data_IF_635217861422
#
_entry.id   IF_635217861422
#
_cell.length_a   1.000
_cell.length_b   1.000
_cell.length_c   1.000
_cell.angle_alpha   90.00
_cell.angle_beta   90.00
_cell.angle_gamma   90.00
#
_symmetry.space_group_name_H-M   'P 1'
#
loop_
_entity.id
_entity.type
_entity.pdbx_description
1 polymer ?
#
# COMPACT_ATOMS: atom_id res chain seq x y z
N UNK A 1 -26.34 9.22 -18.42
CA UNK A 1 -24.89 9.27 -17.61
C UNK A 1 -24.25 7.83 -17.33
N UNK A 2 -24.90 6.37 -17.30
CA UNK A 2 -24.62 5.16 -17.40
C UNK A 2 -24.31 4.67 -18.69
N UNK A 3 -24.66 5.19 -19.35
CA UNK A 3 -24.73 5.19 -21.32
C UNK A 3 -23.08 5.83 -21.14
N UNK A 4 -22.69 6.71 -20.73
CA UNK A 4 -21.15 7.17 -20.84
C UNK A 4 -20.06 6.60 -20.19
N UNK A 5 -20.77 6.35 -18.96
CA UNK A 5 -19.37 5.82 -17.93
C UNK A 5 -20.43 4.36 -17.47
N UNK A 6 -20.14 3.38 -18.18
CA UNK A 6 -21.20 2.57 -17.26
C UNK A 6 -20.46 1.36 -16.53
N UNK A 7 -19.81 2.26 -15.93
CA UNK A 7 -19.21 1.14 -14.65
C UNK A 7 -19.74 1.55 -13.01
N UNK A 8 -20.17 0.88 -12.35
CA UNK A 8 -20.69 0.84 -11.11
C UNK A 8 -19.57 0.74 -9.84
N UNK A 9 -20.13 1.22 -8.51
CA UNK A 9 -19.06 0.63 -7.65
C UNK A 9 -19.92 -0.84 -6.53
N UNK A 10 -19.23 -1.86 -7.06
CA UNK A 10 -19.12 -3.31 -6.48
C UNK A 10 -18.81 -3.73 -5.41
N UNK A 11 -18.37 -2.41 -4.13
CA UNK A 11 -17.76 -2.84 -3.16
C UNK A 11 -18.76 -1.94 -1.59
N UNK A 12 -19.50 -0.71 -2.47
CA UNK A 12 -19.60 0.56 -1.58
C UNK A 12 -18.96 1.21 -0.97
N UNK A 13 -17.39 1.51 -1.00
CA UNK A 13 -16.80 1.75 0.11
C UNK A 13 -16.49 2.94 -0.61
N UNK A 14 -16.25 2.99 -1.88
CA UNK A 14 -16.01 4.51 -2.76
C UNK A 14 -17.41 5.11 -2.43
N UNK A 15 -18.49 4.76 -3.00
CA UNK A 15 -19.66 5.61 -2.57
C UNK A 15 -19.82 5.94 -0.98
N UNK A 16 -19.59 5.51 0.13
CA UNK A 16 -19.72 5.38 1.04
C UNK A 16 -18.47 6.90 1.40
N UNK A 17 -17.34 6.94 1.00
CA UNK A 17 -16.30 7.55 1.21
C UNK A 17 -17.20 9.05 0.90
N UNK A 18 -17.85 9.10 -0.63
CA UNK A 18 -18.05 10.21 -1.34
C UNK A 18 -19.18 10.44 -0.64
N UNK A 19 -20.46 10.05 -0.16
CA UNK A 19 -21.42 10.35 0.55
C UNK A 19 -20.85 11.02 1.99
N UNK A 20 -19.61 10.55 2.81
CA UNK A 20 -19.08 11.15 3.74
C UNK A 20 -18.84 12.72 3.93
N UNK A 21 -18.00 12.58 2.05
CA UNK A 21 -17.58 14.17 1.42
C UNK A 21 -18.21 14.88 0.96
N UNK A 22 -19.26 14.52 0.22
CA UNK A 22 -20.22 15.39 -0.06
C UNK A 22 -21.63 15.01 -0.54
N UNK A 23 -22.11 13.83 0.93
CA UNK A 23 -23.60 13.63 0.62
C UNK A 23 -24.18 15.33 0.84
N UNK A 24 -25.69 15.41 0.71
CA UNK A 24 -26.43 16.52 0.65
C UNK A 24 -27.32 15.60 1.53
N UNK A 25 -27.85 16.67 2.54
CA UNK A 25 -29.36 15.92 3.36
C UNK A 25 -30.20 16.02 2.47
N UNK A 26 -31.29 14.95 2.42
CA UNK A 26 -32.06 14.72 1.93
C UNK A 26 -33.17 15.13 3.36
N UNK A 27 -34.49 14.82 3.08
CA UNK A 27 -35.93 15.95 3.83
C UNK A 27 -35.85 14.90 5.55
N UNK A 28 -35.70 13.89 5.07
CA UNK A 28 -35.64 12.68 5.87
C UNK A 28 -34.12 11.59 6.77
N UNK A 29 -33.18 13.03 5.76
CA UNK A 29 -31.84 11.82 6.35
C UNK A 29 -30.87 13.21 7.32
N UNK A 30 -30.84 12.31 8.65
CA UNK A 30 -30.00 13.61 9.93
C UNK A 30 -28.69 13.42 9.48
N UNK A 31 -28.50 13.43 8.14
CA UNK A 31 -26.88 13.64 7.53
C UNK A 31 -26.36 14.18 6.80
N UNK A 32 -25.46 14.72 6.90
CA UNK A 32 -24.82 16.01 5.56
C UNK A 32 -23.18 15.69 5.67
N UNK A 33 -22.80 15.21 4.28
CA UNK A 33 -21.33 15.54 3.59
C UNK A 33 -20.61 16.67 4.72
N UNK A 34 -19.33 16.51 4.52
CA UNK A 34 -18.43 18.06 4.83
C UNK A 34 -18.67 18.54 4.17
N UNK A 35 -18.87 18.65 2.21
CA UNK A 35 -18.91 19.12 1.64
C UNK A 35 -19.93 19.66 0.61
N UNK A 36 -21.03 19.46 0.76
CA UNK A 36 -22.38 19.14 0.43
C UNK A 36 -22.83 19.37 -1.12
N UNK A 37 -21.71 21.11 -1.03
CA UNK A 37 -22.11 21.90 -2.48
C UNK A 37 -20.84 21.76 -3.75
N UNK A 38 -19.86 20.70 -2.88
CA UNK A 38 -18.66 20.32 -3.87
C UNK A 38 -19.16 19.75 -5.55
N UNK A 39 -18.30 19.97 -6.38
CA UNK A 39 -18.70 19.28 -7.23
C UNK A 39 -17.32 17.86 -6.97
N UNK A 40 -17.92 16.63 -7.81
CA UNK A 40 -17.43 15.32 -7.03
C UNK A 40 -17.07 15.04 -8.70
N UNK A 41 -15.48 14.30 -9.08
CA UNK A 41 -14.69 13.97 -9.40
C UNK A 41 -14.38 12.47 -8.87
N UNK A 42 -15.00 11.29 -9.44
CA UNK A 42 -14.82 9.88 -9.04
C UNK A 42 -13.98 9.63 -10.42
N UNK A 43 -13.07 8.92 -9.84
CA UNK A 43 -12.34 7.30 -10.94
C UNK A 43 -12.34 6.24 -10.10
N UNK A 44 -12.93 5.21 -10.55
CA UNK A 44 -13.07 3.86 -10.02
C UNK A 44 -11.90 3.40 -10.51
N UNK A 45 -10.93 2.62 -9.79
CA UNK A 45 -9.80 1.63 -10.18
C UNK A 45 -10.58 0.46 -10.38
N UNK A 46 -9.41 -0.22 -11.44
CA UNK A 46 -9.28 -1.38 -11.75
C UNK A 46 -8.49 -2.73 -11.12
N UNK A 47 -9.29 -3.31 -10.63
CA UNK A 47 -8.54 -4.61 -9.54
C UNK A 47 -7.17 -4.90 -10.52
N UNK A 48 -6.19 -4.70 -9.22
CA UNK A 48 -5.05 -5.25 -9.48
C UNK A 48 -4.73 -6.44 -10.49
N UNK A 49 -4.02 -6.85 -11.40
CA UNK A 49 -3.79 -7.35 -12.55
C UNK A 49 -3.03 -8.80 -11.70
N UNK A 50 -4.05 -9.86 -12.11
CA UNK A 50 -3.16 -11.37 -12.08
C UNK A 50 -1.62 -11.32 -11.26
N UNK A 51 -0.87 -11.54 -12.44
CA UNK A 51 0.46 -11.46 -11.97
C UNK A 51 0.99 -10.70 -10.71
N UNK A 52 0.62 -9.47 -10.40
CA UNK A 52 0.87 -8.95 -9.07
C UNK A 52 0.23 -9.47 -7.96
N UNK A 53 -1.22 -9.83 -8.25
CA UNK A 53 -1.41 -10.25 -7.09
C UNK A 53 -0.97 -12.15 -6.51
N UNK A 54 -0.36 -12.96 -7.40
CA UNK A 54 0.33 -14.07 -7.53
C UNK A 54 1.70 -13.67 -6.98
N UNK A 55 2.29 -12.31 -7.55
CA UNK A 55 3.65 -11.90 -6.96
C UNK A 55 3.56 -11.94 -5.33
N UNK A 56 2.60 -10.90 -5.13
CA UNK A 56 2.31 -9.80 -3.56
C UNK A 56 1.63 -11.19 -3.05
N UNK A 57 1.20 -12.35 -3.36
CA UNK A 57 0.52 -13.32 -2.40
C UNK A 57 -0.74 -12.88 -1.95
N UNK A 58 -1.65 -12.07 -3.00
CA UNK A 58 -3.13 -11.47 -2.31
C UNK A 58 -3.95 -12.82 -2.52
N UNK A 59 -4.84 -12.67 -1.54
CA UNK A 59 -5.77 -13.72 -1.50
C UNK A 59 -6.45 -13.58 -2.60
N UNK A 60 -7.72 -14.15 -3.20
CA UNK A 60 -8.09 -14.06 -3.90
C UNK A 60 -9.65 -13.41 -3.99
N UNK A 61 -10.12 -13.19 -2.43
CA UNK A 61 -11.11 -12.54 -1.66
C UNK A 61 -10.80 -11.02 -1.54
N UNK A 62 -9.49 -10.70 -1.34
CA UNK A 62 -8.98 -9.56 -0.77
C UNK A 62 -8.74 -8.79 -2.26
N UNK A 63 -9.42 -7.18 -1.94
CA UNK A 63 -9.87 -6.42 -3.01
C UNK A 63 -8.61 -5.41 -2.73
N UNK A 64 -7.39 -5.50 -4.22
CA UNK A 64 -6.15 -4.67 -4.72
C UNK A 64 -6.29 -4.30 -5.28
N UNK A 65 -5.35 -2.87 -5.80
CA UNK A 65 -4.92 -2.01 -6.60
C UNK A 65 -3.82 -1.81 -6.91
N UNK A 66 -3.65 -1.02 -8.08
CA UNK A 66 -2.04 -0.88 -8.80
C UNK A 66 -1.91 0.79 -8.34
N UNK A 67 -0.38 0.34 -7.83
CA UNK A 67 -0.36 2.06 -7.42
C UNK A 67 0.14 2.79 -9.04
N UNK A 68 0.25 2.42 -10.06
CA UNK A 68 0.26 2.97 -11.16
C UNK A 68 -1.44 3.18 -11.72
N UNK A 69 -2.22 3.09 -11.65
CA UNK A 69 -3.40 3.06 -11.46
C UNK A 69 -4.12 4.62 -11.16
N UNK A 70 -3.48 4.85 -9.62
CA UNK A 70 -3.96 5.58 -8.44
C UNK A 70 -3.07 6.75 -9.40
N UNK A 71 -2.01 7.01 -9.76
CA UNK A 71 -0.96 8.07 -9.96
C UNK A 71 -1.82 8.24 -11.31
N UNK A 72 -2.26 7.43 -12.31
CA UNK A 72 -3.29 7.86 -13.00
C UNK A 72 -4.42 8.53 -13.19
N UNK A 73 -4.94 8.06 -12.35
CA UNK A 73 -6.42 8.71 -11.51
C UNK A 73 -6.13 10.24 -10.90
N UNK A 74 -5.13 10.16 -10.02
CA UNK A 74 -4.87 11.78 -9.23
C UNK A 74 -4.00 12.80 -10.39
N UNK A 75 -3.43 12.20 -11.52
CA UNK A 75 -3.31 13.23 -12.30
C UNK A 75 -4.72 13.71 -13.62
N UNK A 76 -5.41 12.42 -13.91
CA UNK A 76 -6.46 12.95 -14.16
C UNK A 76 -7.86 14.02 -13.63
N UNK A 77 -7.59 13.72 -12.60
CA UNK A 77 -8.05 14.26 -11.60
C UNK A 77 -8.16 15.98 -11.50
N UNK A 78 -6.40 16.26 -11.52
CA UNK A 78 -5.97 17.58 -11.40
C UNK A 78 -6.19 17.99 -12.96
N UNK A 79 -5.86 17.23 -13.36
CA UNK A 79 -6.02 18.04 -15.35
C UNK A 79 -7.53 18.39 -15.39
N UNK A 80 -8.65 17.74 -14.98
CA UNK A 80 -10.01 18.14 -14.73
C UNK A 80 -10.13 19.66 -13.90
N UNK A 81 -10.09 19.44 -13.26
CA UNK A 81 -9.74 20.52 -12.08
C UNK A 81 -8.95 21.87 -12.63
N UNK A 82 -8.07 21.28 -13.30
CA UNK A 82 -7.58 22.57 -13.49
C UNK A 82 -8.57 23.22 -15.38
N UNK A 83 -8.76 22.04 -16.00
CA UNK A 83 -9.79 22.28 -17.07
C UNK A 83 -11.12 23.63 -16.44
N UNK A 84 -11.65 23.39 -15.56
CA UNK A 84 -12.45 23.84 -14.85
C UNK A 84 -12.20 25.05 -13.57
N UNK A 85 -10.89 25.35 -13.77
CA UNK A 85 -10.02 26.37 -12.77
C UNK A 85 -11.20 26.27 -11.69
N UNK A 86 -11.24 25.18 -11.22
CA UNK A 86 -11.36 24.73 -9.46
C UNK A 86 -10.46 24.47 -8.72
N UNK A 87 -10.22 24.59 -7.18
CA UNK A 87 -9.56 23.69 -6.59
C UNK A 87 -9.59 22.25 -6.36
N UNK A 88 -8.99 21.66 -5.89
CA UNK A 88 -8.83 19.81 -5.87
C UNK A 88 -8.75 19.46 -4.58
N UNK A 89 -9.35 19.15 -4.07
CA UNK A 89 -8.56 17.72 -2.88
C UNK A 89 -9.09 16.13 -3.37
N UNK A 90 -7.96 16.02 -3.10
CA UNK A 90 -7.73 14.41 -3.47
C UNK A 90 -7.91 13.72 -1.68
N UNK A 91 -9.48 12.61 -2.20
CA UNK A 91 -9.47 11.84 -0.74
C UNK A 91 -8.94 10.36 -1.65
N UNK A 92 -7.94 9.95 -0.81
CA UNK A 92 -7.62 8.63 -0.88
C UNK A 92 -7.63 7.41 0.30
N UNK A 93 -9.05 6.57 0.00
CA UNK A 93 -9.43 6.32 0.84
C UNK A 93 -8.88 4.38 0.87
N UNK A 94 -7.70 4.50 0.42
CA UNK A 94 -6.22 3.39 0.18
C UNK A 94 -5.11 3.27 0.93
N UNK A 95 -4.83 2.19 1.47
CA UNK A 95 -3.34 2.02 2.00
C UNK A 95 -2.99 0.87 0.97
N UNK A 96 -1.47 0.87 1.99
CA UNK A 96 -0.64 -0.06 1.65
C UNK A 96 0.79 -0.33 3.08
N UNK A 97 1.17 -1.53 3.26
CA UNK A 97 2.03 -1.76 4.07
C UNK A 97 3.13 -2.13 3.56
N UNK A 98 3.38 -1.52 2.20
CA UNK A 98 4.70 -2.19 1.65
C UNK A 98 5.51 -0.46 1.09
N UNK A 99 6.84 -0.79 1.08
CA UNK A 99 6.92 0.62 0.57
C UNK A 99 8.35 0.59 1.79
N UNK A 100 8.87 1.78 1.73
CA UNK A 100 10.02 1.99 2.61
C UNK A 100 9.65 3.22 3.79
N UNK A 101 8.09 3.45 3.71
CA UNK A 101 7.74 4.44 4.67
C UNK A 101 8.70 5.94 4.88
N UNK A 102 8.69 6.01 4.03
CA UNK A 102 10.01 7.18 3.92
C UNK A 102 9.26 8.63 3.18
N UNK A 103 8.15 8.16 2.34
CA UNK A 103 7.82 9.35 1.41
C UNK A 103 8.19 9.33 -0.03
N UNK A 104 9.18 8.18 -0.49
CA UNK A 104 10.26 8.15 -1.56
C UNK A 104 9.23 7.41 -2.96
N UNK A 105 8.27 6.72 -2.32
CA UNK A 105 7.49 5.76 -3.46
C UNK A 105 7.06 6.25 -4.57
N UNK A 106 7.18 6.08 -5.63
CA UNK A 106 6.47 6.45 -6.83
C UNK A 106 5.16 7.43 -6.59
N UNK A 107 3.91 6.88 -5.85
CA UNK A 107 3.29 7.30 -5.47
C UNK A 107 2.82 8.45 -4.72
N UNK A 108 3.70 8.49 -3.54
CA UNK A 108 4.16 9.41 -2.20
C UNK A 108 5.11 10.29 -3.40
N UNK A 109 5.88 10.51 -3.89
CA UNK A 109 6.42 11.59 -4.99
C UNK A 109 5.31 12.16 -5.39
N UNK A 110 4.37 11.39 -6.61
CA UNK A 110 3.41 12.38 -7.11
C UNK A 110 2.52 13.18 -6.63
N UNK A 111 2.17 12.49 -5.43
CA UNK A 111 1.26 13.06 -4.52
C UNK A 111 2.07 14.51 -3.62
N UNK A 112 3.26 14.12 -3.17
CA UNK A 112 3.85 15.10 -2.97
C UNK A 112 4.19 16.52 -3.89
N UNK A 113 4.27 16.30 -5.43
CA UNK A 113 4.55 16.94 -6.53
C UNK A 113 3.19 17.99 -6.20
N UNK A 114 2.04 16.81 -6.38
CA UNK A 114 0.56 17.82 -6.71
C UNK A 114 0.20 18.42 -5.76
N UNK A 115 0.97 18.15 -4.41
CA UNK A 115 0.63 18.92 -3.31
C UNK A 115 1.45 20.37 -2.96
N UNK A 116 2.32 20.56 -4.09
CA UNK A 116 3.13 21.73 -4.00
C UNK A 116 2.25 23.04 -5.05
N UNK A 117 1.51 22.31 -5.85
CA UNK A 117 0.20 22.82 -6.81
C UNK A 117 -0.25 23.79 -6.46
N UNK A 118 -0.45 25.24 -6.22
CA UNK A 118 -1.75 26.17 -5.64
C UNK A 118 -2.96 25.46 -5.79
N UNK A 119 -4.07 25.44 -4.87
CA UNK A 119 -4.99 25.15 -4.65
C UNK A 119 -5.59 23.82 -5.11
N UNK A 120 -4.30 22.82 -4.72
CA UNK A 120 -4.53 21.41 -4.70
C UNK A 120 -3.83 20.90 -3.37
N UNK A 121 -4.92 20.10 -2.83
CA UNK A 121 -4.84 18.95 -1.55
C UNK A 121 -4.90 17.69 -1.42
N UNK A 122 -4.05 16.61 -0.89
CA UNK A 122 -4.26 15.39 -0.99
C UNK A 122 -4.45 15.07 0.27
N UNK A 123 -5.60 13.60 0.91
CA UNK A 123 -6.12 13.43 1.86
C UNK A 123 -5.61 11.91 1.68
N UNK A 124 -5.07 11.26 2.33
CA UNK A 124 -4.94 9.94 2.51
C UNK A 124 -5.33 9.19 4.21
N UNK A 125 -5.82 8.24 3.73
CA UNK A 125 -6.07 7.06 4.83
C UNK A 125 -5.38 6.70 5.86
N UNK A 126 -5.14 6.79 7.23
CA UNK A 126 -3.94 6.13 7.70
C UNK A 126 -3.60 4.66 7.71
N UNK A 127 -4.98 3.96 7.39
CA UNK A 127 -5.65 2.50 7.68
C UNK A 127 -6.26 2.27 8.58
N UNK A 128 -6.56 0.63 8.65
CA UNK A 128 -7.25 0.24 9.85
C UNK A 128 -6.72 -0.72 10.04
N UNK A 129 -5.24 -0.61 10.54
CA UNK A 129 -4.22 -2.29 10.80
C UNK A 129 -4.03 -1.95 12.67
N UNK A 130 -4.26 -0.53 13.03
CA UNK A 130 -4.28 -1.08 14.53
C UNK A 130 -4.29 -2.40 15.38
N UNK A 131 -3.14 -2.62 15.82
CA UNK A 131 -3.16 -3.86 16.24
C UNK A 131 -2.36 -5.01 15.52
N UNK A 132 -2.73 -5.14 14.59
CA UNK A 132 -1.85 -6.48 13.21
C UNK A 132 -0.09 -6.75 13.46
N UNK A 133 0.37 -5.54 13.62
CA UNK A 133 1.81 -5.48 13.58
C UNK A 133 2.45 -5.97 12.13
N UNK A 134 1.80 -5.48 11.62
CA UNK A 134 2.24 -5.32 9.54
C UNK A 134 3.04 -4.44 9.32
N UNK A 135 3.76 -3.68 10.66
CA UNK A 135 5.16 -2.91 10.39
C UNK A 135 5.63 -2.85 11.66
N UNK A 136 6.87 -2.75 11.67
CA UNK A 136 8.09 -3.13 12.63
C UNK A 136 8.93 -1.74 12.46
N UNK A 137 10.14 -0.93 13.14
CA UNK A 137 10.95 -0.33 12.68
C UNK A 137 12.13 0.17 13.91
N UNK A 138 13.19 -0.93 14.20
CA UNK A 138 14.16 -0.77 15.08
C UNK A 138 15.39 0.30 14.42
N UNK A 139 16.56 0.34 15.10
CA UNK A 139 17.96 1.01 14.47
C UNK A 139 18.94 -0.12 14.83
N UNK A 140 19.25 -0.66 14.26
CA UNK A 140 20.23 -1.83 14.01
C UNK A 140 21.58 -1.29 14.87
N UNK A 141 22.22 -2.09 15.79
CA UNK A 141 23.14 -2.08 16.26
C UNK A 141 24.29 -2.05 15.17
N UNK A 142 25.19 -1.14 15.90
CA UNK A 142 26.67 -0.01 15.18
C UNK A 142 27.33 -1.10 15.03
N UNK A 143 27.52 -2.60 15.52
CA UNK A 143 28.57 -3.12 15.72
C UNK A 143 27.97 -4.71 15.27
N UNK A 144 28.70 -5.74 14.60
CA UNK A 144 28.42 -6.56 13.67
C UNK A 144 28.47 -7.59 14.71
N UNK A 145 28.32 -7.84 15.94
CA UNK A 145 28.46 -8.75 16.53
C UNK A 145 27.28 -8.72 17.21
N UNK A 146 26.60 -7.66 17.27
CA UNK A 146 25.06 -7.60 17.80
C UNK A 146 23.77 -7.82 16.23
N UNK A 147 22.82 -8.02 16.58
CA UNK A 147 21.81 -7.89 15.44
C UNK A 147 20.48 -8.08 16.02
N UNK A 148 19.39 -7.37 15.34
CA UNK A 148 18.08 -6.97 15.65
C UNK A 148 17.24 -8.34 15.33
N UNK A 149 16.55 -9.34 16.32
CA UNK A 149 14.96 -10.05 15.90
C UNK A 149 13.65 -9.75 15.88
N UNK A 150 13.61 -10.33 14.67
CA UNK A 150 12.22 -10.05 14.53
C UNK A 150 11.78 -11.48 14.34
N UNK A 151 10.34 -11.53 15.08
CA UNK A 151 9.59 -12.71 14.84
C UNK A 151 8.46 -12.63 14.01
N UNK A 152 7.95 -13.31 12.91
CA UNK A 152 7.55 -13.23 12.01
C UNK A 152 6.31 -14.25 12.46
N UNK A 153 4.67 -14.37 12.20
CA UNK A 153 4.31 -14.85 13.00
C UNK A 153 2.76 -15.03 11.53
N UNK A 154 2.69 -16.30 10.68
CA UNK A 154 1.44 -16.25 9.80
C UNK A 154 0.04 -16.31 10.47
N UNK A 155 -1.01 -15.42 10.11
CA UNK A 155 -1.93 -15.71 10.05
C UNK A 155 -2.51 -17.07 10.20
N UNK A 156 -3.25 -18.00 10.75
CA UNK A 156 -4.48 -19.37 10.44
C UNK A 156 -4.46 -19.42 9.16
N UNK A 157 -4.45 -20.63 8.08
CA UNK A 157 -4.73 -21.07 7.00
C UNK A 157 -3.91 -19.69 5.94
N UNK A 158 -3.13 -18.84 6.14
CA UNK A 158 -2.46 -18.78 5.20
C UNK A 158 -1.21 -19.20 4.45
N UNK A 159 -1.41 -19.46 3.34
CA UNK A 159 -0.29 -20.05 2.27
C UNK A 159 1.43 -18.94 2.03
N UNK A 160 1.61 -18.31 2.82
CA UNK A 160 2.71 -17.68 2.56
C UNK A 160 2.62 -15.67 2.61
N UNK A 161 3.11 -15.08 2.33
CA UNK A 161 3.11 -13.72 2.54
C UNK A 161 4.77 -13.08 2.52
N UNK A 162 4.62 -11.53 1.78
CA UNK A 162 6.04 -11.20 1.56
C UNK A 162 6.43 -10.22 2.96
N UNK A 163 7.36 -10.25 2.57
CA UNK A 163 8.33 -9.02 3.81
C UNK A 163 9.23 -8.49 3.34
N UNK A 164 8.87 -7.10 3.44
CA UNK A 164 9.98 -5.77 2.87
C UNK A 164 10.76 -5.47 4.15
N UNK A 165 11.95 -5.27 3.83
CA UNK A 165 12.75 -5.17 4.59
C UNK A 165 13.77 -3.53 4.36
N UNK A 166 13.37 -2.10 4.72
CA UNK A 166 13.78 -1.09 4.08
C UNK A 166 14.91 -0.96 5.19
N UNK A 167 16.43 -0.60 4.26
CA UNK A 167 17.55 -0.10 4.89
C UNK A 167 17.58 1.27 4.62
N UNK A 168 18.33 2.51 5.46
CA UNK A 168 18.65 3.69 5.00
C UNK A 168 20.12 4.06 4.33
N UNK A 169 20.59 4.29 3.25
CA UNK A 169 21.61 4.20 2.53
C UNK A 169 22.72 4.95 3.55
N UNK A 170 23.74 4.30 3.46
CA UNK A 170 24.26 3.38 2.77
C UNK A 170 24.46 2.10 3.72
N UNK A 171 23.52 2.06 4.51
CA UNK A 171 23.55 0.53 5.13
C UNK A 171 22.93 -0.41 4.24
N UNK A 172 24.08 -1.22 4.65
CA UNK A 172 23.88 -2.93 3.91
C UNK A 172 23.55 -4.02 5.04
N UNK A 173 22.78 -4.48 5.05
CA UNK A 173 22.34 -5.74 6.14
C UNK A 173 22.83 -7.33 5.57
N UNK A 174 22.77 -8.10 6.31
CA UNK A 174 22.79 -9.53 6.60
C UNK A 174 21.56 -10.26 7.01
N UNK A 175 20.52 -10.66 6.32
CA UNK A 175 19.61 -11.80 6.49
C UNK A 175 20.45 -12.95 7.33
N UNK A 176 19.68 -13.62 8.37
CA UNK A 176 19.52 -14.91 8.87
C UNK A 176 17.97 -14.87 9.57
N UNK A 177 17.50 -16.32 8.98
CA UNK A 177 16.29 -17.16 9.13
C UNK A 177 16.82 -18.33 9.90
N UNK A 178 15.64 -18.21 10.99
CA UNK A 178 15.37 -19.14 11.81
C UNK A 178 14.02 -19.74 11.90
N UNK A 179 13.60 -20.98 11.97
CA UNK A 179 12.76 -21.72 11.68
C UNK A 179 12.13 -21.68 12.99
N UNK A 180 10.84 -21.99 13.23
CA UNK A 180 10.20 -22.44 14.51
C UNK A 180 10.95 -23.64 15.03
N UNK A 181 11.54 -24.78 14.34
CA UNK A 181 12.28 -25.58 14.67
C UNK A 181 13.58 -25.78 15.21
N UNK A 182 14.36 -24.35 14.66
CA UNK A 182 15.63 -24.10 15.23
C UNK A 182 16.46 -24.30 14.37
N UNK A 183 15.74 -24.84 13.19
CA UNK A 183 16.98 -24.92 11.75
C UNK A 183 16.78 -23.42 11.66
N UNK A 184 18.44 -23.06 11.12
CA UNK A 184 18.78 -21.41 10.79
C UNK A 184 19.61 -21.61 9.82
N UNK A 185 19.38 -20.58 8.78
CA UNK A 185 20.76 -20.73 7.36
C UNK A 185 21.91 -20.38 7.72
N UNK A 186 22.09 -19.68 8.94
CA UNK A 186 23.14 -18.48 8.85
C UNK A 186 23.05 -16.92 8.36
N UNK A 187 24.10 -16.06 7.85
CA UNK A 187 24.02 -14.88 7.43
C UNK A 187 24.22 -15.27 5.98
N UNK A 188 22.61 -14.74 4.91
CA UNK A 188 22.87 -14.46 3.82
C UNK A 188 22.94 -13.08 3.45
N UNK A 189 24.32 -13.03 2.72
CA UNK A 189 24.99 -11.79 2.18
C UNK A 189 24.22 -11.01 1.15
N UNK A 190 24.25 -9.56 1.12
CA UNK A 190 24.09 -9.03 -0.12
C UNK A 190 25.38 -9.78 -1.00
N UNK A 191 24.93 -9.94 -2.41
CA UNK A 191 25.27 -10.29 -3.09
C UNK A 191 25.10 -10.34 -4.44
N UNK A 192 25.76 -11.28 -6.00
CA UNK A 192 25.39 -10.33 -6.77
C UNK A 192 24.49 -11.44 -7.32
N UNK A 193 24.30 -12.52 -6.88
CA UNK A 193 22.78 -13.20 -7.02
C UNK A 193 21.54 -12.71 -6.00
N UNK A 194 20.96 -11.93 -7.08
CA UNK A 194 19.82 -11.17 -6.77
C UNK A 194 18.88 -12.24 -5.71
N UNK A 195 18.60 -13.14 -6.04
CA UNK A 195 17.99 -14.08 -4.88
C UNK A 195 18.41 -15.71 -4.24
N UNK A 196 17.97 -15.83 -3.52
CA UNK A 196 18.18 -17.38 -2.62
C UNK A 196 17.60 -17.57 -2.02
N UNK A 197 16.95 -18.85 -2.24
CA UNK A 197 15.45 -19.68 -1.93
C UNK A 197 16.53 -21.05 -0.74
N UNK A 198 15.67 -21.19 0.22
CA UNK A 198 15.88 -21.63 1.01
C UNK A 198 14.70 -22.90 1.25
N UNK A 199 14.91 -23.81 1.56
CA UNK A 199 13.70 -24.98 2.32
C UNK A 199 13.51 -25.03 3.41
N UNK A 200 12.43 -25.24 4.19
CA UNK A 200 12.33 -25.39 5.42
C UNK A 200 11.55 -26.67 5.44
N UNK A 201 12.20 -28.07 5.50
CA UNK A 201 11.41 -29.11 5.03
C UNK A 201 10.40 -29.73 6.07
N UNK A 202 10.71 -29.11 7.64
CA UNK A 202 9.68 -29.71 8.50
C UNK A 202 8.82 -28.85 8.86
N UNK A 203 8.98 -27.75 8.03
CA UNK A 203 7.79 -26.64 8.36
C UNK A 203 7.01 -26.47 6.81
N UNK A 204 7.82 -27.27 5.79
CA UNK A 204 7.45 -27.36 4.37
C UNK A 204 7.03 -25.93 3.89
N UNK A 205 7.92 -25.44 4.15
CA UNK A 205 7.91 -23.45 4.06
C UNK A 205 9.23 -23.32 2.79
N UNK A 206 9.14 -22.72 1.75
CA UNK A 206 10.13 -22.18 0.91
C UNK A 206 10.30 -21.16 1.29
N UNK A 207 11.41 -19.95 1.25
CA UNK A 207 11.84 -18.63 1.42
C UNK A 207 12.84 -18.41 0.96
N UNK A 208 12.13 -17.15 -0.22
CA UNK A 208 12.88 -16.42 -0.97
C UNK A 208 13.41 -15.73 -0.54
N UNK A 209 14.94 -14.88 -0.69
CA UNK A 209 15.42 -13.73 0.03
C UNK A 209 16.08 -13.36 -1.34
N UNK A 210 15.63 -11.92 -1.43
CA UNK A 210 16.17 -11.14 -2.88
C UNK A 210 16.91 -9.76 -2.43
N UNK A 211 17.64 -9.38 -3.02
CA UNK A 211 17.97 -7.81 -2.61
C UNK A 211 17.90 -6.84 -3.64
N UNK A 212 17.28 -6.05 -3.54
CA UNK A 212 16.95 -4.93 -4.03
C UNK A 212 17.63 -3.78 -4.30
N UNK A 213 18.65 -3.16 -5.06
CA UNK A 213 19.41 -1.77 -5.40
C UNK A 213 18.58 -0.34 -5.00
#
# INVERSE_FOLDING_TARGET
PLSLVPVTDDSGHGTFLAGIAAGRTEEDADFTGAAPSCSLGIVKLHPAKQYLRDYYQIPASATAYQSNDIMTAVTYLRFLAYRHQMPLVICLGLGTNQGSHDGTSPLSQTLNHLNTLRGVCSVCAAGNEVGFRHHCSDVAAEDSSHYTEIELRTGEGESGFQLELWASFPEVYTIGLVSPTGQATGRIPYGSDNHTTIRFPLEQTDVTVSYLP
#
